data_IF_704847588323
#
_entry.id   IF_704847588323
#
_cell.length_a   1.000
_cell.length_b   1.000
_cell.length_c   1.000
_cell.angle_alpha   90.00
_cell.angle_beta   90.00
_cell.angle_gamma   90.00
#
_symmetry.space_group_name_H-M   'P 1'
#
loop_
_entity.id
_entity.type
_entity.pdbx_description
1 polymer ?
#
# COMPACT_ATOMS: atom_id res chain seq x y z
N UNK A 1 8.23 16.06 13.83
CA UNK A 1 8.58 14.71 14.26
C UNK A 1 8.99 15.50 12.47
N UNK A 2 10.31 14.44 11.97
CA UNK A 2 11.31 14.74 10.79
C UNK A 2 10.20 14.02 9.82
N UNK A 3 9.67 14.55 8.79
CA UNK A 3 9.51 13.62 7.69
C UNK A 3 10.48 13.48 6.17
N UNK A 4 10.57 12.48 5.84
CA UNK A 4 11.45 12.44 4.97
C UNK A 4 10.96 13.52 3.45
N UNK A 5 11.88 13.94 2.80
CA UNK A 5 11.45 14.68 1.56
C UNK A 5 10.80 13.38 0.45
N UNK A 6 10.80 12.12 0.83
CA UNK A 6 9.54 11.18 -0.40
C UNK A 6 8.21 11.54 0.31
N UNK A 7 8.00 12.59 1.29
CA UNK A 7 6.54 12.14 1.66
C UNK A 7 5.76 14.11 0.56
N UNK A 8 6.88 14.38 0.45
CA UNK A 8 6.52 15.60 -0.43
C UNK A 8 6.05 15.31 -1.83
N UNK A 9 7.10 13.93 -2.27
CA UNK A 9 6.84 14.19 -3.43
C UNK A 9 5.44 12.91 -3.92
N UNK A 10 5.18 12.32 -2.64
CA UNK A 10 4.67 11.34 -2.94
C UNK A 10 2.90 11.97 -2.89
N UNK A 11 3.26 13.53 -1.90
CA UNK A 11 2.22 14.35 -1.91
C UNK A 11 1.48 14.72 -3.48
N UNK A 12 2.69 14.66 -3.80
CA UNK A 12 1.63 15.43 -5.18
C UNK A 12 1.65 14.16 -6.04
N UNK A 13 2.21 13.17 -5.55
CA UNK A 13 1.37 12.21 -6.93
C UNK A 13 -0.11 12.13 -6.23
N UNK A 14 -0.06 11.85 -5.50
CA UNK A 14 -1.77 11.81 -5.01
C UNK A 14 -2.36 12.69 -5.00
N UNK A 15 -2.25 14.09 -5.30
CA UNK A 15 -2.70 15.45 -5.74
C UNK A 15 -3.18 15.37 -6.96
N UNK A 16 -2.36 14.72 -8.08
CA UNK A 16 -2.85 14.72 -9.17
C UNK A 16 -3.30 13.91 -10.08
N UNK A 17 -4.08 12.45 -9.14
CA UNK A 17 -4.90 11.63 -9.39
C UNK A 17 -5.83 12.16 -9.43
N UNK A 18 -7.21 11.35 -10.15
CA UNK A 18 -8.17 11.76 -10.65
C UNK A 18 -9.38 10.80 -9.60
N UNK A 19 -10.66 11.43 -8.84
CA UNK A 19 -11.89 10.62 -8.41
C UNK A 19 -11.61 9.32 -8.93
N UNK A 20 -11.91 7.70 -8.52
CA UNK A 20 -11.59 7.51 -7.37
C UNK A 20 -10.64 7.35 -6.63
N UNK A 21 -9.39 7.23 -7.68
CA UNK A 21 -8.24 6.96 -6.94
C UNK A 21 -7.49 7.75 -6.13
N UNK A 22 -7.57 9.28 -6.01
CA UNK A 22 -7.21 9.80 -5.25
C UNK A 22 -7.55 10.23 -3.51
N UNK A 23 -8.86 9.90 -3.58
CA UNK A 23 -9.32 9.73 -2.22
C UNK A 23 -9.25 8.04 -1.96
N UNK A 24 -9.27 7.29 -2.57
CA UNK A 24 -8.57 5.99 -1.86
C UNK A 24 -7.07 5.94 -1.43
N UNK A 25 -5.91 6.63 -2.56
CA UNK A 25 -4.54 6.54 -2.25
C UNK A 25 -4.54 7.57 -0.53
N UNK A 26 -5.40 8.15 -0.88
CA UNK A 26 -5.11 9.43 0.89
C UNK A 26 -5.59 8.60 1.67
N UNK A 27 -6.54 7.73 1.72
CA UNK A 27 -7.33 6.54 3.31
C UNK A 27 -6.26 6.15 3.10
N UNK A 28 -5.91 5.29 2.48
CA UNK A 28 -4.61 4.20 2.60
C UNK A 28 -3.15 4.83 3.03
N UNK A 29 -2.89 6.12 2.76
CA UNK A 29 -1.84 6.34 2.84
C UNK A 29 -1.96 6.99 4.57
N UNK A 30 -3.11 7.45 4.86
CA UNK A 30 -3.26 8.07 6.10
C UNK A 30 -3.53 6.80 7.05
N UNK A 31 -3.85 5.52 6.48
CA UNK A 31 -4.12 4.19 7.41
C UNK A 31 -2.42 3.62 7.71
N UNK A 32 -1.99 3.77 6.76
CA UNK A 32 -0.47 3.42 6.94
C UNK A 32 0.40 4.07 8.05
N UNK A 33 0.29 5.27 7.53
CA UNK A 33 1.16 6.94 8.52
C UNK A 33 0.82 6.28 9.99
N UNK A 34 -0.72 6.55 10.01
CA UNK A 34 -0.95 6.37 11.47
C UNK A 34 -0.67 4.73 12.15
N UNK A 35 -1.18 3.98 11.57
CA UNK A 35 -0.77 2.37 12.39
C UNK A 35 0.74 2.31 11.97
N UNK A 36 1.52 2.79 11.01
CA UNK A 36 3.35 2.11 10.95
C UNK A 36 3.92 3.16 10.49
N UNK A 37 4.25 3.67 11.62
CA UNK A 37 4.71 4.78 10.97
C UNK A 37 6.24 4.29 11.40
N UNK A 38 6.72 3.32 11.40
CA UNK A 38 8.55 2.66 11.17
C UNK A 38 8.31 2.44 9.62
N UNK A 39 7.10 2.62 9.27
CA UNK A 39 7.21 2.46 7.47
C UNK A 39 7.98 3.74 6.87
N UNK A 40 8.97 3.78 6.05
CA UNK A 40 9.52 4.87 5.04
C UNK A 40 8.34 4.59 3.87
N UNK A 41 7.68 6.05 3.59
CA UNK A 41 7.12 6.30 2.32
C UNK A 41 7.72 6.68 1.25
N UNK A 42 7.91 6.37 0.24
CA UNK A 42 9.29 7.38 -0.78
C UNK A 42 8.54 6.77 -1.76
N UNK A 43 8.69 7.37 -3.18
CA UNK A 43 8.43 7.68 -4.67
C UNK A 43 9.31 6.46 -5.22
N UNK A 44 8.96 5.35 -6.08
CA UNK A 44 9.60 4.40 -6.95
C UNK A 44 9.29 4.26 -7.83
N UNK A 45 9.56 4.02 -8.83
CA UNK A 45 8.64 3.45 -10.32
C UNK A 45 7.20 4.01 -10.75
N UNK A 46 7.72 5.68 -9.85
CA UNK A 46 6.30 6.36 -10.45
C UNK A 46 5.36 6.21 -9.24
N UNK A 47 5.01 5.25 -8.25
CA UNK A 47 4.20 5.17 -7.28
C UNK A 47 4.74 4.92 -5.91
N UNK A 48 3.46 5.45 -4.57
CA UNK A 48 4.37 4.70 -3.71
C UNK A 48 4.85 3.49 -2.74
N UNK A 49 5.91 3.67 -2.37
CA UNK A 49 6.14 2.42 -2.02
C UNK A 49 6.17 2.78 -0.25
N UNK A 50 6.42 1.30 0.10
CA UNK A 50 6.50 1.56 1.36
C UNK A 50 6.96 0.49 2.07
N UNK A 51 8.31 1.05 2.44
CA UNK A 51 10.42 0.08 3.02
C UNK A 51 9.86 0.01 4.35
N UNK A 52 10.91 -1.23 5.11
CA UNK A 52 11.30 -1.19 5.93
C UNK A 52 13.10 -1.70 5.68
N UNK A 53 13.79 -1.33 6.65
CA UNK A 53 14.85 -1.81 6.38
C UNK A 53 15.47 -1.83 5.49
N UNK A 54 15.19 -1.53 4.19
CA UNK A 54 15.69 -1.14 3.08
C UNK A 54 15.41 -2.36 2.12
N UNK A 55 14.08 -2.74 2.62
CA UNK A 55 12.75 -4.03 1.90
C UNK A 55 11.77 -2.98 1.94
N UNK A 56 11.76 -3.45 0.87
CA UNK A 56 10.19 -2.51 -0.22
C UNK A 56 9.11 -3.68 0.26
N UNK A 57 8.35 -3.28 0.73
CA UNK A 57 7.23 -4.36 1.47
C UNK A 57 6.03 -4.05 0.74
N UNK A 58 5.36 -3.02 0.47
CA UNK A 58 3.81 -2.52 -0.08
C UNK A 58 3.83 -0.97 -1.19
N UNK A 59 3.71 -1.63 -1.82
CA UNK A 59 3.31 -0.19 -3.66
C UNK A 59 1.64 0.06 -3.19
N UNK A 60 1.65 1.16 -3.63
CA UNK A 60 -0.04 1.61 -4.09
C UNK A 60 0.31 1.15 -5.63
N UNK A 61 -0.56 1.30 -6.72
CA UNK A 61 -0.63 1.38 -8.21
C UNK A 61 -2.12 1.94 -8.05
N UNK A 62 -2.10 2.78 -9.18
CA UNK A 62 -3.14 3.40 -9.38
C UNK A 62 -3.63 2.83 -11.14
N UNK A 63 -4.87 2.82 -11.35
CA UNK A 63 -5.92 2.41 -12.56
C UNK A 63 -6.28 3.05 -12.76
N UNK A 64 -6.82 2.93 -14.09
CA UNK A 64 -8.09 3.86 -14.37
C UNK A 64 -9.26 3.71 -13.79
N UNK A 65 -9.61 3.02 -13.32
CA UNK A 65 -10.80 2.57 -12.50
C UNK A 65 -10.61 2.10 -11.14
N UNK A 66 -9.23 1.98 -10.56
CA UNK A 66 -9.19 1.33 -9.22
C UNK A 66 -7.73 1.78 -9.23
N UNK A 67 -7.42 1.33 -7.46
CA UNK A 67 -6.19 1.24 -7.01
C UNK A 67 -5.54 -0.05 -6.28
N UNK A 68 -4.95 -0.47 -7.02
CA UNK A 68 -4.30 -1.38 -5.72
C UNK A 68 -3.28 -1.57 -4.74
N UNK A 69 -3.32 -2.18 -3.93
CA UNK A 69 -2.20 -2.35 -3.00
C UNK A 69 -1.50 -3.63 -2.89
N UNK A 70 -0.12 -2.89 -3.90
CA UNK A 70 1.01 -4.90 -4.27
C UNK A 70 1.62 -4.80 -2.73
N UNK A 71 1.76 -5.91 -2.33
CA UNK A 71 2.27 -6.70 -1.17
C UNK A 71 3.23 -7.47 -1.85
N UNK A 72 4.75 -6.86 -1.67
CA UNK A 72 5.77 -7.64 -2.70
C UNK A 72 5.79 -8.97 -2.29
N UNK A 73 5.99 -9.62 -0.94
CA UNK A 73 6.05 -10.63 -0.47
C UNK A 73 4.37 -11.36 -0.13
N UNK A 74 3.13 -11.42 -0.85
CA UNK A 74 2.05 -11.25 -0.92
C UNK A 74 2.00 -12.62 -0.67
N UNK A 75 2.18 -13.32 -1.67
CA UNK A 75 2.26 -15.15 -1.91
C UNK A 75 2.83 -15.99 -0.50
N UNK A 76 3.04 -15.45 0.34
CA UNK A 76 3.65 -16.05 2.02
C UNK A 76 2.95 -15.42 2.79
N UNK A 77 1.93 -14.33 2.79
CA UNK A 77 0.87 -14.39 4.05
C UNK A 77 0.14 -15.30 3.92
N UNK A 78 -0.59 -15.56 4.72
CA UNK A 78 -1.52 -15.80 5.60
C UNK A 78 -3.22 -15.24 5.38
N UNK A 79 -3.82 -15.82 4.42
CA UNK A 79 -4.99 -15.27 3.68
C UNK A 79 -6.17 -16.04 3.71
N UNK A 80 -6.67 -16.90 5.04
CA UNK A 80 -7.81 -17.98 4.90
C UNK A 80 -9.09 -17.46 4.19
N UNK A 81 -9.44 -15.73 3.83
CA UNK A 81 -10.65 -15.66 2.89
C UNK A 81 -10.24 -15.42 1.64
N UNK A 82 -9.10 -15.17 0.88
CA UNK A 82 -8.73 -15.59 0.06
C UNK A 82 -8.98 -14.33 -0.71
N UNK A 83 -8.28 -12.97 0.12
CA UNK A 83 -8.65 -11.39 -0.40
C UNK A 83 -7.39 -11.18 -1.31
N UNK A 84 -6.17 -11.67 -1.48
CA UNK A 84 -5.71 -11.35 -1.88
C UNK A 84 -5.03 -12.31 -3.63
N UNK A 85 -5.00 -11.28 -4.30
CA UNK A 85 -5.12 -11.52 -6.01
C UNK A 85 -3.74 -11.28 -6.34
N UNK A 86 -3.61 -12.55 -7.58
CA UNK A 86 -2.61 -12.30 -7.90
C UNK A 86 -1.96 -14.02 -8.16
N UNK A 87 -0.83 -13.87 -9.73
CA UNK A 87 -0.69 -15.58 -9.59
C UNK A 87 0.89 -15.50 -10.08
N UNK A 88 1.55 -14.32 -9.69
CA UNK A 88 3.59 -14.52 -9.98
C UNK A 88 3.56 -15.27 -8.72
N UNK A 89 5.14 -14.78 -8.55
CA UNK A 89 5.45 -16.30 -7.19
C UNK A 89 5.64 -15.77 -6.64
N UNK A 90 5.42 -14.00 -6.22
CA UNK A 90 5.92 -13.03 -4.93
C UNK A 90 4.75 -12.18 -4.53
N UNK A 91 4.61 -11.88 -5.61
CA UNK A 91 3.55 -10.24 -5.14
C UNK A 91 2.23 -10.62 -5.38
N UNK A 92 1.20 -10.53 -4.55
CA UNK A 92 -0.15 -10.46 -4.47
C UNK A 92 -1.13 -8.94 -4.07
N UNK A 93 -1.93 -8.88 -4.66
CA UNK A 93 -2.66 -7.21 -4.33
C UNK A 93 -3.83 -7.32 -3.58
N UNK A 94 -4.34 -6.59 -3.39
CA UNK A 94 -5.81 -6.00 -2.89
C UNK A 94 -6.08 -4.98 -3.43
N UNK A 95 -7.39 -5.17 -4.64
CA UNK A 95 -7.90 -4.24 -5.31
C UNK A 95 -9.27 -3.20 -4.38
N UNK A 96 -8.90 -1.99 -4.80
CA UNK A 96 -10.37 -0.95 -4.43
C UNK A 96 -10.67 -0.25 -4.96
N UNK A 97 -11.91 -0.43 -5.41
CA UNK A 97 -12.88 0.43 -6.35
C UNK A 97 -13.29 1.97 -6.20
N UNK A 98 -13.42 1.89 -4.98
CA UNK A 98 -14.12 2.93 -3.61
C UNK A 98 -13.64 2.79 -2.20
N UNK A 99 -13.88 4.16 -1.99
CA UNK A 99 -13.54 4.12 -0.03
C UNK A 99 -13.98 2.92 0.49
N UNK A 100 -15.00 2.89 -0.24
CA UNK A 100 -15.87 1.65 0.87
C UNK A 100 -15.86 0.08 0.81
N UNK A 101 -14.25 -0.45 -0.14
CA UNK A 101 -13.82 -1.53 0.06
C UNK A 101 -12.44 -1.13 0.70
N UNK A 102 -11.82 -0.62 1.57
CA UNK A 102 -11.20 -0.81 1.90
C UNK A 102 -11.55 -1.14 3.98
N UNK A 103 -11.15 -2.18 3.73
CA UNK A 103 -10.97 -3.26 4.87
C UNK A 103 -9.81 -3.14 5.98
N UNK A 104 -10.24 -2.06 7.02
CA UNK A 104 -8.60 -1.72 7.72
C UNK A 104 -8.29 -3.29 8.07
N UNK A 105 -9.18 -3.66 8.95
CA UNK A 105 -8.91 -4.78 9.71
C UNK A 105 -8.12 -5.95 8.90
N UNK A 106 -8.94 -6.55 7.86
CA UNK A 106 -7.70 -7.33 6.67
C UNK A 106 -6.41 -6.69 6.67
N UNK A 107 -6.46 -5.13 5.89
CA UNK A 107 -4.85 -4.47 5.48
C UNK A 107 -3.87 -5.09 7.02
N UNK A 108 -4.81 -4.85 8.28
CA UNK A 108 -3.98 -4.27 9.60
C UNK A 108 -3.21 -5.78 9.67
N UNK A 109 -4.00 -7.08 9.00
CA UNK A 109 -3.44 -8.39 9.65
C UNK A 109 -2.41 -8.40 8.08
N UNK A 110 -2.58 -7.88 6.63
CA UNK A 110 -1.52 -8.27 5.71
C UNK A 110 -0.36 -7.51 6.10
N UNK A 111 -0.51 -6.69 6.79
CA UNK A 111 0.66 -5.81 6.77
C UNK A 111 1.49 -5.84 8.11
N UNK A 112 0.52 -6.78 8.90
CA UNK A 112 1.83 -6.68 10.56
C UNK A 112 2.49 -8.14 9.87
N UNK A 113 1.82 -9.31 9.19
CA UNK A 113 2.52 -10.08 8.72
C UNK A 113 3.75 -9.54 7.69
N UNK A 114 3.46 -8.39 7.25
CA UNK A 114 4.60 -8.28 5.71
C UNK A 114 5.68 -7.51 6.83
N UNK A 115 5.68 -7.03 7.87
CA UNK A 115 6.91 -6.01 8.28
C UNK A 115 7.34 -7.36 9.30
N UNK A 116 7.37 -8.57 9.59
CA UNK A 116 7.54 -9.19 10.81
C UNK A 116 8.85 -9.98 9.65
N UNK A 117 10.15 -10.53 10.33
CA UNK A 117 11.50 -10.65 10.25
C UNK A 117 10.86 -12.42 9.39
N UNK A 118 11.79 -13.02 8.00
CA UNK A 118 11.41 -14.02 7.75
C UNK A 118 12.41 -15.04 8.53
#
# INVERSE_FOLDING_TARGET
MVRNNSTSIVDRYQSELLQPQKEIVKRLRAFIARRYPELTESLKWHVPIYSLNGKNLLGLQDFTAHVNLNFFRGAQLHDPRRILIGKGKYVRHVTFRSVADIDCSALKGFIDQAIQPI
#
